data_IF_322935790438
#
_entry.id   IF_322935790438
#
_cell.length_a   1.000
_cell.length_b   1.000
_cell.length_c   1.000
_cell.angle_alpha   90.00
_cell.angle_beta   90.00
_cell.angle_gamma   90.00
#
_symmetry.space_group_name_H-M   'P 1'
#
loop_
_entity.id
_entity.type
_entity.pdbx_description
1 polymer ?
#
# COMPACT_ATOMS: atom_id res chain seq x y z
N UNK A 1 -18.07 -11.13 -18.35
CA UNK A 1 -17.16 -11.14 -19.35
C UNK A 1 -15.52 -11.19 -19.14
N UNK A 2 -15.26 -12.30 -20.10
CA UNK A 2 -14.11 -12.72 -19.65
C UNK A 2 -13.07 -11.63 -20.85
N UNK A 3 -11.97 -11.41 -19.98
CA UNK A 3 -11.15 -10.59 -21.22
C UNK A 3 -9.74 -12.11 -21.80
N UNK A 4 -10.23 -11.85 -23.31
CA UNK A 4 -9.74 -13.20 -23.91
C UNK A 4 -8.12 -13.29 -23.82
N UNK A 5 -7.55 -14.33 -23.11
CA UNK A 5 -6.25 -14.61 -22.83
C UNK A 5 -5.85 -14.61 -21.24
N UNK A 6 -6.55 -13.66 -20.78
CA UNK A 6 -6.10 -13.65 -19.36
C UNK A 6 -6.91 -14.37 -18.29
N UNK A 7 -6.31 -15.08 -17.78
CA UNK A 7 -5.99 -16.11 -16.12
C UNK A 7 -6.13 -15.84 -14.99
N UNK A 8 -5.55 -14.65 -14.71
CA UNK A 8 -5.17 -13.90 -13.53
C UNK A 8 -5.02 -12.50 -13.43
N UNK A 9 -6.11 -11.83 -12.17
CA UNK A 9 -5.95 -10.29 -12.56
C UNK A 9 -4.35 -10.33 -10.94
N UNK A 10 -3.74 -9.14 -11.44
CA UNK A 10 -2.82 -8.96 -9.75
C UNK A 10 -3.48 -7.12 -9.69
N UNK A 11 -3.24 -7.14 -8.72
CA UNK A 11 -3.94 -5.95 -7.87
C UNK A 11 -2.55 -4.79 -7.06
N UNK A 12 -2.41 -3.36 -7.31
CA UNK A 12 -2.27 -3.35 -6.71
C UNK A 12 -3.17 -2.67 -5.83
N UNK A 13 -2.62 -2.68 -4.45
CA UNK A 13 -3.47 -1.83 -3.37
C UNK A 13 -3.91 -0.78 -2.68
N UNK A 14 -2.43 -0.02 -2.92
CA UNK A 14 -2.67 1.39 -1.95
C UNK A 14 -3.00 2.16 -3.00
N UNK A 15 -4.42 2.66 -2.67
CA UNK A 15 -4.50 4.10 -3.90
C UNK A 15 -5.60 3.18 -5.08
N UNK A 16 -5.17 1.95 -5.52
CA UNK A 16 -6.33 1.26 -6.19
C UNK A 16 -7.34 0.79 -5.31
N UNK A 17 -6.86 0.02 -4.51
CA UNK A 17 -8.58 -0.79 -3.79
C UNK A 17 -8.58 0.22 -2.16
N UNK A 18 -7.28 0.78 -1.63
CA UNK A 18 -7.60 0.80 -0.34
C UNK A 18 -7.06 2.21 -0.50
N UNK A 19 -7.85 3.58 0.30
CA UNK A 19 -7.87 4.68 0.30
C UNK A 19 -6.85 5.17 1.29
N UNK A 20 -5.56 5.14 1.34
CA UNK A 20 -4.63 5.20 2.08
C UNK A 20 -4.92 6.79 2.43
N UNK A 21 -5.24 7.61 1.48
CA UNK A 21 -4.40 9.08 1.53
C UNK A 21 -6.13 9.87 2.36
N UNK A 22 -7.15 9.05 2.37
CA UNK A 22 -8.29 9.50 3.79
C UNK A 22 -8.27 9.10 4.58
N UNK A 23 -7.18 8.02 4.90
CA UNK A 23 -7.32 7.49 6.43
C UNK A 23 -6.08 8.26 7.13
N UNK A 24 -4.88 8.81 6.25
CA UNK A 24 -4.20 9.73 6.90
C UNK A 24 -4.49 10.60 7.27
N UNK A 25 -5.24 11.56 6.14
CA UNK A 25 -5.85 12.67 6.34
C UNK A 25 -7.15 13.10 7.39
N UNK A 26 -7.48 11.86 7.58
CA UNK A 26 -8.81 11.61 8.55
C UNK A 26 -7.83 12.05 10.60
N UNK A 27 -7.09 10.70 10.36
CA UNK A 27 -6.13 10.62 11.72
C UNK A 27 -5.23 11.81 11.81
N UNK A 28 -4.88 12.46 10.79
CA UNK A 28 -4.06 13.66 11.43
C UNK A 28 -4.72 14.77 11.51
N UNK A 29 -6.00 15.22 10.96
CA UNK A 29 -7.09 16.12 11.10
C UNK A 29 -7.63 16.10 12.54
N UNK A 30 -7.98 14.85 12.91
CA UNK A 30 -8.51 14.60 14.36
C UNK A 30 -7.01 15.10 15.28
N UNK A 31 -5.99 14.64 14.92
CA UNK A 31 -5.08 14.88 15.71
C UNK A 31 -4.80 16.07 16.22
N UNK A 32 -4.66 17.09 15.31
CA UNK A 32 -4.57 18.45 14.74
C UNK A 32 -5.78 19.21 16.02
N UNK A 33 -6.96 19.02 15.72
CA UNK A 33 -7.99 19.43 16.27
C UNK A 33 -8.05 18.82 17.46
N UNK A 34 -7.48 18.11 17.96
CA UNK A 34 -7.13 17.44 19.50
C UNK A 34 -5.96 18.54 20.33
N UNK A 35 -5.08 18.47 19.54
CA UNK A 35 -4.34 19.69 19.87
C UNK A 35 -4.02 21.18 19.86
N UNK A 36 -4.98 21.19 19.39
CA UNK A 36 -5.22 22.84 18.92
C UNK A 36 -4.38 23.22 17.33
N UNK A 37 -3.32 22.47 17.19
CA UNK A 37 -2.42 22.38 15.94
C UNK A 37 -2.93 22.90 14.29
N UNK A 38 -2.24 23.48 13.77
CA UNK A 38 -2.63 24.16 12.66
C UNK A 38 -2.08 23.19 11.59
N UNK A 39 -2.59 22.20 11.12
CA UNK A 39 -1.24 20.95 10.07
C UNK A 39 -2.38 20.76 8.75
N UNK A 40 -1.35 21.42 7.43
CA UNK A 40 -2.60 20.66 6.68
C UNK A 40 -2.02 19.11 6.34
N UNK A 41 -3.33 18.61 6.57
CA UNK A 41 -3.31 16.95 6.76
C UNK A 41 -2.93 16.12 5.35
N UNK A 42 -3.72 17.05 4.54
CA UNK A 42 -3.35 16.39 3.32
C UNK A 42 -2.01 16.54 2.08
N UNK A 43 -1.72 17.89 2.81
CA UNK A 43 0.15 17.91 2.45
C UNK A 43 0.88 16.96 3.47
N UNK A 44 0.63 17.20 4.71
CA UNK A 44 0.99 15.55 5.61
C UNK A 44 1.13 14.15 4.69
N UNK A 45 -0.37 13.99 4.92
CA UNK A 45 -0.57 13.00 4.13
C UNK A 45 0.51 12.48 2.48
N UNK A 46 0.54 13.34 1.89
CA UNK A 46 1.73 13.22 0.53
C UNK A 46 3.32 13.32 0.80
N UNK A 47 3.63 14.08 1.84
CA UNK A 47 5.08 14.24 2.42
C UNK A 47 5.40 12.66 3.53
N UNK A 48 4.67 12.43 3.92
CA UNK A 48 4.99 11.03 4.18
C UNK A 48 4.58 9.70 3.39
N UNK A 49 3.96 10.36 2.28
CA UNK A 49 3.80 9.17 1.13
C UNK A 49 5.01 8.80 0.04
N UNK A 50 5.38 10.33 0.03
CA UNK A 50 6.97 10.63 -1.15
C UNK A 50 7.77 10.47 -0.17
N UNK A 51 7.79 10.51 1.15
CA UNK A 51 9.28 10.49 1.84
C UNK A 51 9.74 8.68 2.04
N UNK A 52 8.44 8.01 2.33
CA UNK A 52 8.79 6.84 2.04
C UNK A 52 9.13 5.85 0.84
N UNK A 53 8.40 6.48 -0.14
CA UNK A 53 9.49 5.90 -1.55
C UNK A 53 10.63 6.35 -1.57
N UNK A 54 11.15 7.45 -1.21
CA UNK A 54 12.77 7.87 -1.05
C UNK A 54 13.59 7.36 -0.44
N UNK A 55 13.07 6.83 0.87
CA UNK A 55 13.57 5.74 1.79
C UNK A 55 13.40 4.37 0.92
N UNK A 56 12.30 3.59 0.36
CA UNK A 56 12.47 2.60 -0.32
C UNK A 56 13.71 2.35 -1.63
N UNK A 57 13.77 3.95 -2.05
CA UNK A 57 15.12 3.45 -2.64
C UNK A 57 16.46 3.72 -2.20
N UNK A 58 16.50 4.25 -1.04
CA UNK A 58 17.49 4.15 -0.46
C UNK A 58 18.11 2.73 0.45
N UNK A 59 16.96 1.71 0.32
CA UNK A 59 16.74 0.26 0.77
C UNK A 59 17.34 -0.29 -0.68
N UNK A 60 16.63 -0.13 -1.83
CA UNK A 60 16.99 -0.84 -3.12
C UNK A 60 18.54 -0.46 -3.78
N UNK A 61 18.63 0.31 -3.18
CA UNK A 61 20.43 0.77 -3.44
C UNK A 61 21.39 -0.04 -2.18
N UNK A 62 21.04 -0.10 -1.14
CA UNK A 62 21.77 -0.99 -0.01
C UNK A 62 22.13 0.34 0.63
N UNK A 63 21.94 1.69 0.56
CA UNK A 63 22.12 3.39 1.62
C UNK A 63 21.65 2.58 2.86
N UNK A 64 20.54 2.18 2.79
CA UNK A 64 19.74 1.63 4.39
C UNK A 64 19.30 0.64 3.98
N UNK A 65 19.50 -0.59 5.16
CA UNK A 65 19.23 -1.97 5.88
C UNK A 65 17.67 -1.98 5.08
N UNK A 66 18.19 -3.47 4.81
CA UNK A 66 16.41 -4.04 4.49
C UNK A 66 15.90 -3.85 5.40
N UNK A 67 14.59 -3.23 5.14
CA UNK A 67 13.08 -2.88 5.45
C UNK A 67 12.01 -3.39 5.05
N UNK A 68 10.42 -3.89 6.03
CA UNK A 68 10.01 -3.90 5.29
C UNK A 68 8.53 -2.36 5.05
N UNK A 69 7.78 -2.27 4.62
CA UNK A 69 6.87 -1.21 4.29
C UNK A 69 6.12 -0.07 5.66
N UNK A 70 6.25 -1.47 6.74
CA UNK A 70 6.04 -0.58 8.00
C UNK A 70 7.26 0.07 9.13
N UNK A 71 8.17 -0.39 8.69
CA UNK A 71 9.74 0.31 9.21
C UNK A 71 9.80 1.24 8.71
N UNK A 72 9.39 1.04 7.09
CA UNK A 72 9.31 2.57 6.08
C UNK A 72 8.64 3.60 6.50
N UNK A 73 7.11 3.24 6.40
CA UNK A 73 6.10 4.41 7.04
C UNK A 73 6.89 4.67 7.95
N UNK A 74 7.60 4.10 9.54
CA UNK A 74 7.31 4.33 10.60
C UNK A 74 8.58 5.18 10.91
N UNK A 75 9.39 5.14 10.08
CA UNK A 75 10.62 5.67 9.55
C UNK A 75 10.50 7.02 9.18
N UNK A 76 9.79 7.42 7.84
CA UNK A 76 9.35 8.00 6.97
C UNK A 76 8.55 9.74 8.26
N UNK A 77 7.46 8.60 8.98
CA UNK A 77 6.98 9.75 9.52
C UNK A 77 7.73 10.04 10.42
N UNK A 78 8.28 9.96 11.27
CA UNK A 78 9.65 10.82 12.19
C UNK A 78 9.87 11.84 11.39
N UNK A 79 10.56 11.89 10.20
CA UNK A 79 11.27 13.00 9.36
C UNK A 79 9.58 14.19 8.86
N UNK A 80 8.79 13.45 8.69
CA UNK A 80 7.41 14.12 8.51
C UNK A 80 6.93 15.04 9.23
N UNK A 81 6.99 14.56 10.58
CA UNK A 81 6.34 15.05 11.54
C UNK A 81 7.35 16.48 12.60
N UNK A 82 8.45 16.22 11.90
CA UNK A 82 9.90 16.75 12.45
C UNK A 82 9.53 17.86 11.12
N UNK A 83 9.33 17.48 10.28
CA UNK A 83 9.23 18.74 8.73
C UNK A 83 8.26 19.51 9.05
N UNK A 84 7.01 19.25 9.77
CA UNK A 84 5.58 19.86 9.79
C UNK A 84 5.38 20.72 10.90
N UNK A 85 5.95 20.43 12.16
CA UNK A 85 6.53 20.93 13.03
C UNK A 85 5.68 21.34 14.42
N UNK A 86 4.26 20.93 13.78
CA UNK A 86 3.05 20.94 14.65
C UNK A 86 2.48 20.40 15.45
N UNK A 87 2.75 19.24 15.32
CA UNK A 87 2.27 17.96 15.79
C UNK A 87 3.25 17.53 17.11
N UNK A 88 2.91 17.27 18.49
CA UNK A 88 3.98 17.15 19.23
C UNK A 88 3.54 15.37 19.76
N UNK A 89 4.14 14.34 19.23
CA UNK A 89 3.74 13.32 19.19
C UNK A 89 4.57 12.31 19.86
N UNK A 90 4.81 11.56 21.60
CA UNK A 90 5.62 10.25 21.89
C UNK A 90 5.60 9.64 20.84
N UNK A 91 6.92 8.77 21.17
CA UNK A 91 7.04 7.25 20.52
C UNK A 91 6.08 6.57 20.36
N UNK A 92 5.28 6.03 21.22
CA UNK A 92 3.99 5.19 21.52
C UNK A 92 2.80 6.31 20.24
N UNK A 93 2.75 7.34 20.26
CA UNK A 93 1.26 7.76 19.44
C UNK A 93 2.17 7.55 18.05
N UNK A 94 3.29 7.74 18.27
CA UNK A 94 3.80 7.57 16.18
C UNK A 94 3.64 6.44 15.85
N UNK A 95 3.96 5.29 16.92
CA UNK A 95 3.78 3.74 16.74
C UNK A 95 1.99 3.66 16.39
N UNK A 96 1.47 4.44 17.09
CA UNK A 96 -0.42 4.12 16.86
C UNK A 96 -0.55 4.78 15.69
N UNK A 97 -0.25 5.69 15.07
CA UNK A 97 -0.03 6.94 13.96
C UNK A 97 0.41 5.65 13.08
N UNK A 98 1.49 5.05 13.05
CA UNK A 98 1.55 4.08 11.64
C UNK A 98 0.79 2.78 11.80
N UNK A 99 -0.17 2.83 12.82
CA UNK A 99 -1.04 1.64 12.52
C UNK A 99 -2.01 1.88 11.15
N UNK A 100 -1.90 3.12 11.02
CA UNK A 100 -3.48 4.05 10.19
C UNK A 100 -3.12 3.07 9.12
N UNK A 101 -1.95 2.99 8.41
CA UNK A 101 -1.95 1.51 7.28
C UNK A 101 -2.47 0.29 7.21
N UNK A 102 -2.92 -0.22 8.17
CA UNK A 102 -3.38 -1.61 8.76
C UNK A 102 -4.87 -1.43 8.42
N UNK A 103 -5.43 -0.29 8.49
CA UNK A 103 -6.67 0.48 8.37
C UNK A 103 -7.47 1.01 7.53
N UNK A 104 -6.92 1.23 6.37
CA UNK A 104 -6.87 1.68 4.98
C UNK A 104 -8.61 1.23 4.70
N UNK A 105 -9.83 1.94 4.38
CA UNK A 105 -11.25 1.69 3.78
C UNK A 105 -10.89 1.21 2.36
N UNK A 106 -11.29 0.36 1.93
CA UNK A 106 -11.50 0.22 0.63
C UNK A 106 -12.58 1.28 0.02
N UNK A 107 -12.13 1.77 -1.57
CA UNK A 107 -13.05 2.60 -2.53
C UNK A 107 -14.62 1.72 -2.39
N UNK A 108 -15.37 2.63 -2.30
CA UNK A 108 -16.61 2.24 -2.76
C UNK A 108 -17.40 1.49 -3.85
N UNK A 109 -17.50 0.47 -3.88
CA UNK A 109 -17.93 -0.88 -4.88
C UNK A 109 -16.55 -1.90 -4.78
N UNK A 110 -15.09 -1.55 -4.46
CA UNK A 110 -14.01 -2.57 -4.61
C UNK A 110 -14.11 -3.79 -4.59
N UNK A 111 -14.53 -4.05 -2.97
CA UNK A 111 -14.91 -5.04 -2.32
C UNK A 111 -15.64 -5.83 -3.51
N UNK A 112 -17.00 -5.65 -3.97
CA UNK A 112 -17.81 -6.40 -4.74
C UNK A 112 -17.50 -6.61 -5.97
N UNK A 113 -16.58 -5.71 -6.40
CA UNK A 113 -15.91 -5.72 -7.80
C UNK A 113 -14.75 -6.74 -8.26
N UNK A 114 -14.23 -7.12 -6.96
CA UNK A 114 -13.53 -7.79 -6.62
C UNK A 114 -13.54 -9.27 -6.39
N UNK A 115 -14.78 -8.84 -5.48
CA UNK A 115 -15.61 -10.93 -4.93
C UNK A 115 -16.00 -11.33 -6.65
N UNK A 116 -16.72 -10.02 -7.32
CA UNK A 116 -17.33 -10.71 -8.91
C UNK A 116 -15.76 -11.32 -9.97
N UNK A 117 -15.08 -10.62 -9.90
CA UNK A 117 -14.27 -10.95 -10.34
C UNK A 117 -13.04 -12.27 -10.15
N UNK A 118 -13.23 -12.35 -9.05
CA UNK A 118 -12.69 -13.87 -8.39
C UNK A 118 -13.38 -15.16 -9.04
N UNK A 119 -14.70 -14.86 -8.92
CA UNK A 119 -15.76 -16.03 -10.33
C UNK A 119 -15.00 -16.00 -11.52
N UNK A 120 -14.32 -15.78 -12.24
CA UNK A 120 -13.76 -15.63 -13.64
C UNK A 120 -12.24 -15.92 -13.75
N UNK A 121 -11.55 -15.26 -12.56
CA UNK A 121 -9.95 -15.12 -12.55
C UNK A 121 -9.97 -15.48 -11.12
N UNK A 122 -8.09 -15.95 -11.48
CA UNK A 122 -7.68 -15.73 -10.14
C UNK A 122 -7.32 -14.43 -9.61
N UNK A 123 -7.48 -13.87 -8.56
CA UNK A 123 -6.74 -12.56 -7.79
C UNK A 123 -6.44 -12.32 -6.89
N UNK A 124 -5.59 -11.95 -7.01
CA UNK A 124 -4.16 -11.78 -6.28
C UNK A 124 -3.72 -10.16 -5.99
N UNK A 125 -2.97 -10.22 -5.19
CA UNK A 125 -2.87 -8.60 -4.78
C UNK A 125 -1.06 -9.03 -5.08
N UNK A 126 -0.69 -7.84 -5.94
CA UNK A 126 1.08 -7.69 -6.19
C UNK A 126 1.03 -6.34 -5.57
N UNK A 127 2.08 -6.29 -4.31
CA UNK A 127 2.15 -5.00 -3.82
C UNK A 127 3.49 -4.37 -3.18
N UNK A 128 3.96 -3.20 -3.49
CA UNK A 128 4.68 -2.69 -2.52
C UNK A 128 4.77 -2.50 -1.24
N UNK A 129 3.33 -2.26 -0.52
CA UNK A 129 3.03 -2.62 1.09
C UNK A 129 3.02 -3.69 1.63
N UNK A 130 3.92 -3.68 2.53
CA UNK A 130 4.05 -5.36 3.56
C UNK A 130 2.76 -6.25 3.43
N UNK A 131 3.17 -7.46 3.78
CA UNK A 131 2.14 -8.56 3.89
C UNK A 131 0.71 -8.40 4.73
N UNK A 132 1.79 -7.90 5.91
CA UNK A 132 1.10 -7.54 7.32
C UNK A 132 -0.60 -6.65 7.03
N UNK A 133 -0.08 -5.20 6.04
CA UNK A 133 -0.71 -4.38 5.67
C UNK A 133 -1.77 -4.61 4.60
N UNK A 134 -1.52 -6.08 3.89
CA UNK A 134 -2.32 -6.33 2.77
C UNK A 134 -3.47 -7.01 3.23
N UNK A 135 -2.59 -7.93 4.67
CA UNK A 135 -3.74 -8.77 5.41
C UNK A 135 -4.43 -8.16 5.74
N UNK A 136 -4.45 -7.33 6.76
CA UNK A 136 -5.11 -6.53 7.55
C UNK A 136 -5.94 -5.39 7.08
N UNK A 137 -5.82 -4.49 5.95
CA UNK A 137 -6.78 -4.37 5.47
C UNK A 137 -7.68 -4.58 4.40
N UNK A 138 -7.64 -6.46 4.15
CA UNK A 138 -8.30 -7.03 3.81
C UNK A 138 -9.33 -7.70 4.50
N UNK A 139 -8.78 -7.94 5.79
CA UNK A 139 -9.61 -8.19 7.03
C UNK A 139 -10.60 -7.17 7.24
N UNK A 140 -9.98 -5.76 7.65
CA UNK A 140 -10.65 -4.91 8.08
C UNK A 140 -12.13 -4.40 7.17
N UNK A 141 -11.87 -5.19 5.28
CA UNK A 141 -12.90 -4.60 4.83
C UNK A 141 -13.81 -5.83 4.23
N UNK A 142 -13.75 -7.13 4.78
CA UNK A 142 -13.98 -8.11 4.49
C UNK A 142 -14.10 -8.38 3.14
N UNK A 143 -12.87 -8.06 2.49
CA UNK A 143 -12.49 -8.83 1.29
C UNK A 143 -11.09 -9.89 1.12
N UNK A 144 -11.60 -10.62 0.19
CA UNK A 144 -11.23 -12.05 0.38
C UNK A 144 -10.06 -12.24 -1.41
N UNK A 145 -8.86 -12.46 -1.46
CA UNK A 145 -7.98 -12.72 -2.05
C UNK A 145 -7.94 -14.19 -2.70
N UNK A 146 -7.39 -14.48 -3.40
CA UNK A 146 -6.97 -16.25 -3.72
C UNK A 146 -5.33 -16.05 -3.70
N UNK A 147 -4.58 -14.82 -3.31
CA UNK A 147 -3.38 -14.86 -3.05
C UNK A 147 -2.93 -13.22 -2.12
N UNK A 148 -1.67 -13.08 -1.66
CA UNK A 148 -1.29 -12.18 -1.56
C UNK A 148 0.30 -12.32 -1.68
N UNK A 149 0.61 -11.75 -2.47
CA UNK A 149 2.41 -11.38 -3.23
C UNK A 149 2.76 -9.89 -2.59
N UNK A 150 3.57 -9.74 -1.50
CA UNK A 150 3.86 -8.35 -1.39
C UNK A 150 5.59 -8.35 -1.29
N UNK A 151 5.95 -7.47 -2.48
CA UNK A 151 7.55 -7.36 -2.89
C UNK A 151 8.30 -7.44 -1.58
N UNK A 152 7.86 -7.58 0.18
CA UNK A 152 9.07 -7.91 0.03
C UNK A 152 9.79 -9.51 0.70
N UNK A 153 8.92 -9.96 -0.16
CA UNK A 153 8.93 -11.72 -0.07
C UNK A 153 9.77 -12.30 -1.73
N UNK A 154 9.69 -11.13 -2.64
CA UNK A 154 10.44 -10.65 -3.94
C UNK A 154 11.67 -10.62 -3.89
N UNK A 155 11.94 -11.18 -4.94
CA UNK A 155 13.34 -10.23 -5.45
C UNK A 155 13.86 -8.51 -5.53
N UNK A 156 12.75 -8.26 -6.24
CA UNK A 156 12.46 -7.36 -7.04
C UNK A 156 11.06 -6.22 -6.16
N UNK A 157 11.17 -5.35 -6.83
CA UNK A 157 10.27 -4.69 -6.08
C UNK A 157 9.24 -4.02 -7.44
N UNK A 158 8.19 -3.74 -7.02
CA UNK A 158 7.44 -2.55 -8.31
C UNK A 158 8.03 -1.13 -8.71
N UNK A 159 8.36 -0.58 -9.41
CA UNK A 159 7.57 -0.94 -10.79
C UNK A 159 9.01 -1.95 -11.72
N UNK A 160 9.73 -2.76 -11.45
CA UNK A 160 11.05 -3.51 -11.96
C UNK A 160 9.91 -4.53 -12.49
N UNK A 161 10.18 -4.30 -14.25
CA UNK A 161 9.55 -5.75 -14.27
C UNK A 161 9.63 -7.04 -14.65
N UNK A 162 10.50 -7.26 -13.82
CA UNK A 162 10.51 -8.55 -13.09
C UNK A 162 9.64 -9.12 -12.39
N UNK A 163 9.44 -7.97 -11.12
CA UNK A 163 8.53 -7.77 -10.25
C UNK A 163 7.42 -8.71 -10.82
N UNK A 164 6.72 -8.45 -12.14
CA UNK A 164 5.60 -8.63 -12.96
C UNK A 164 5.84 -10.20 -13.14
N UNK A 165 6.98 -10.21 -13.91
CA UNK A 165 7.47 -11.44 -14.30
C UNK A 165 7.04 -11.97 -13.33
N UNK A 166 7.95 -12.62 -12.17
CA UNK A 166 8.16 -13.25 -11.07
C UNK A 166 6.82 -13.48 -10.02
N UNK A 167 5.83 -12.74 -10.21
CA UNK A 167 4.29 -12.70 -9.98
C UNK A 167 3.56 -13.39 -10.62
N UNK A 168 3.43 -13.37 -12.47
CA UNK A 168 2.67 -14.29 -13.12
C UNK A 168 3.59 -15.44 -12.76
N UNK A 169 4.77 -15.78 -12.88
CA UNK A 169 5.26 -17.52 -12.31
C UNK A 169 4.84 -18.20 -11.30
N UNK A 170 4.78 -17.18 -10.34
CA UNK A 170 4.69 -17.59 -8.58
C UNK A 170 3.07 -18.14 -9.02
N UNK A 171 1.92 -17.47 -10.23
CA UNK A 171 0.81 -18.10 -10.15
C UNK A 171 0.95 -19.37 -11.24
N UNK A 172 1.86 -19.80 -12.19
CA UNK A 172 2.06 -20.55 -12.89
C UNK A 172 1.09 -20.21 -14.61
N UNK A 173 1.46 -18.78 -14.42
CA UNK A 173 1.03 -18.42 -15.98
C UNK A 173 2.28 -17.70 -16.33
N UNK A 174 2.10 -17.99 -17.67
CA UNK A 174 2.87 -16.43 -18.46
C UNK A 174 2.55 -14.92 -18.47
N UNK A 175 3.62 -14.20 -18.56
CA UNK A 175 3.06 -12.78 -18.27
C UNK A 175 2.09 -11.95 -18.96
N UNK A 176 1.80 -12.64 -20.36
CA UNK A 176 0.69 -12.33 -21.35
C UNK A 176 -0.69 -12.84 -20.65
N UNK A 177 -0.43 -13.80 -19.81
CA UNK A 177 -1.38 -14.41 -19.15
C UNK A 177 -2.50 -13.80 -17.79
N UNK A 178 -1.48 -12.55 -17.13
CA UNK A 178 -1.53 -12.08 -15.87
C UNK A 178 -2.07 -10.56 -16.32
N UNK A 179 -2.81 -10.12 -16.20
CA UNK A 179 -3.26 -8.17 -16.11
C UNK A 179 -3.26 -7.63 -14.41
N UNK A 180 -2.00 -7.15 -15.11
CA UNK A 180 -2.15 -5.87 -13.27
C UNK A 180 -3.23 -4.81 -13.43
N UNK A 181 -4.00 -4.51 -12.15
CA UNK A 181 -5.20 -3.96 -12.07
C UNK A 181 -4.49 -2.46 -11.19
N UNK A 182 -4.57 -1.01 -11.85
CA UNK A 182 -3.82 -0.40 -11.09
C UNK A 182 -4.36 0.83 -11.33
N UNK A 183 -4.73 2.32 -10.02
CA UNK A 183 -4.62 3.43 -10.80
C UNK A 183 -3.45 4.22 -11.26
N UNK A 184 -2.08 3.50 -10.72
CA UNK A 184 -1.04 4.45 -11.37
C UNK A 184 -0.21 3.99 -12.48
N UNK A 185 -0.50 4.77 -13.38
CA UNK A 185 0.21 4.47 -14.68
C UNK A 185 1.63 4.03 -14.80
N UNK A 186 2.26 3.81 -14.06
CA UNK A 186 3.46 3.47 -13.78
C UNK A 186 3.73 1.92 -13.78
N UNK A 187 2.66 1.10 -12.99
CA UNK A 187 2.22 -0.10 -12.90
C UNK A 187 2.14 -0.67 -13.89
#
# INVERSE_FOLDING_TARGET
MKIPGIKALTFDVGGTVFDWRGAIESEVQRLSDEQGADVDARQFATDWRIRMFKDLELVKSGELPPMNADALHRRALDEVIDKHGSLELSVSERDELNQIWHRMKAWPGAVDAIHKLREAYTTTVLTVLSYAIAVDCSKFNDLSWDGIMSCEFMDHYKIDPQAYQQGAKLLGHRPDEVMMVATHTVD
#
